data_IF_181049553737
#
_entry.id   IF_181049553737
#
_cell.length_a   1.000
_cell.length_b   1.000
_cell.length_c   1.000
_cell.angle_alpha   90.00
_cell.angle_beta   90.00
_cell.angle_gamma   90.00
#
_symmetry.space_group_name_H-M   'P 1'
#
loop_
_entity.id
_entity.type
_entity.pdbx_description
1 polymer ?
#
# COMPACT_ATOMS: atom_id res chain seq x y z
N UNK A 1 27.69 19.34 28.69
CA UNK A 1 27.78 17.83 28.77
C UNK A 1 26.90 17.90 27.40
N UNK A 2 27.53 17.22 26.15
CA UNK A 2 26.90 16.59 25.03
C UNK A 2 26.57 15.35 25.59
N UNK A 3 24.92 15.38 25.69
CA UNK A 3 24.11 13.59 26.02
C UNK A 3 24.74 12.72 24.36
N UNK A 4 25.26 11.66 24.96
CA UNK A 4 25.90 10.50 24.00
C UNK A 4 24.51 10.75 22.97
N UNK A 5 24.84 10.56 21.28
CA UNK A 5 23.67 9.97 20.69
C UNK A 5 22.83 8.66 21.11
N UNK A 6 23.98 7.94 21.07
CA UNK A 6 23.30 6.86 21.68
C UNK A 6 22.13 6.53 22.75
N UNK A 7 22.27 7.29 24.04
CA UNK A 7 21.62 7.98 25.14
C UNK A 7 20.62 8.07 24.50
N UNK A 8 20.54 9.64 23.73
CA UNK A 8 19.46 10.38 23.30
C UNK A 8 18.33 9.60 22.25
N UNK A 9 19.21 8.28 21.39
CA UNK A 9 18.32 7.72 20.58
C UNK A 9 17.27 6.44 21.62
N UNK A 10 18.24 6.13 22.49
CA UNK A 10 17.28 5.15 23.08
C UNK A 10 16.83 5.86 24.01
N UNK A 11 16.53 6.89 24.62
CA UNK A 11 15.68 7.55 25.28
C UNK A 11 14.21 7.44 24.67
N UNK A 12 14.25 8.25 23.50
CA UNK A 12 13.43 8.61 22.27
C UNK A 12 12.36 7.26 21.81
N UNK A 13 13.59 6.04 21.79
CA UNK A 13 12.75 4.45 21.82
C UNK A 13 12.02 4.42 22.84
N UNK A 14 12.38 4.58 23.78
CA UNK A 14 11.67 3.94 24.91
C UNK A 14 10.35 4.60 24.95
N UNK A 15 10.41 6.06 24.98
CA UNK A 15 9.34 7.00 25.23
C UNK A 15 8.34 6.56 24.03
N UNK A 16 8.92 6.33 22.87
CA UNK A 16 8.10 5.75 22.33
C UNK A 16 7.36 4.49 22.18
N UNK A 17 7.93 3.74 22.27
CA UNK A 17 7.76 2.81 23.28
C UNK A 17 6.48 2.67 24.22
N UNK A 18 6.49 3.42 25.19
CA UNK A 18 6.08 3.81 26.67
C UNK A 18 4.85 4.16 25.90
N UNK A 19 4.72 5.11 24.81
CA UNK A 19 3.41 5.95 23.90
C UNK A 19 2.54 4.95 23.87
N UNK A 20 3.33 4.02 22.85
CA UNK A 20 2.65 3.02 22.02
C UNK A 20 1.76 1.83 23.06
N UNK A 21 2.19 1.63 24.03
CA UNK A 21 1.25 0.73 25.08
C UNK A 21 0.51 1.51 25.41
N UNK A 22 0.27 2.85 25.83
CA UNK A 22 -0.71 3.69 26.03
C UNK A 22 -2.06 3.93 25.05
N UNK A 23 -1.54 4.18 23.88
CA UNK A 23 -2.03 4.67 22.77
C UNK A 23 -3.47 3.34 22.37
N UNK A 24 -2.58 2.44 21.94
CA UNK A 24 -3.16 1.05 22.24
C UNK A 24 -4.03 0.69 23.10
N UNK A 25 -3.95 0.78 24.30
CA UNK A 25 -4.85 0.72 25.39
C UNK A 25 -6.02 1.73 25.52
N UNK A 26 -5.92 2.74 24.62
CA UNK A 26 -7.10 3.92 25.03
C UNK A 26 -7.81 3.42 23.52
N UNK A 27 -7.04 3.35 22.40
CA UNK A 27 -7.78 3.22 21.44
C UNK A 27 -8.59 1.71 21.22
N UNK A 28 -8.29 1.07 21.81
CA UNK A 28 -9.29 0.01 22.83
C UNK A 28 -10.62 0.16 23.66
N UNK A 29 -10.21 1.04 24.55
CA UNK A 29 -11.54 1.71 25.57
C UNK A 29 -12.13 2.80 24.55
N UNK A 30 -11.70 3.43 23.31
CA UNK A 30 -12.27 4.40 22.45
C UNK A 30 -13.53 3.79 21.82
N UNK A 31 -13.30 2.28 20.97
CA UNK A 31 -14.08 1.24 20.60
C UNK A 31 -15.18 0.93 21.35
N UNK A 32 -15.12 0.33 22.76
CA UNK A 32 -16.10 0.24 23.17
C UNK A 32 -16.99 1.52 23.90
N UNK A 33 -16.52 2.70 23.85
CA UNK A 33 -17.37 4.20 24.36
C UNK A 33 -18.21 4.84 23.31
N UNK A 34 -19.84 4.85 22.99
CA UNK A 34 -20.38 5.28 22.28
C UNK A 34 -20.85 6.71 22.78
N UNK A 35 -20.04 7.77 22.32
CA UNK A 35 -20.59 8.94 22.86
C UNK A 35 -21.81 9.64 21.84
N UNK A 36 -21.84 9.03 21.03
CA UNK A 36 -23.78 9.40 20.40
C UNK A 36 -23.49 10.50 19.01
N UNK A 37 -22.10 10.75 18.86
CA UNK A 37 -21.70 12.03 17.98
C UNK A 37 -21.48 11.20 16.63
N UNK A 38 -21.85 12.02 15.43
CA UNK A 38 -22.15 11.72 14.25
C UNK A 38 -20.32 11.96 13.69
N UNK A 39 -20.09 11.37 12.44
CA UNK A 39 -18.98 11.17 11.81
C UNK A 39 -18.17 12.79 11.83
N UNK A 40 -19.15 13.38 11.38
CA UNK A 40 -18.61 14.99 10.65
C UNK A 40 -17.89 15.54 12.23
N UNK A 41 -19.34 15.27 13.71
CA UNK A 41 -19.00 16.04 14.30
C UNK A 41 -17.47 15.31 15.75
N UNK A 42 -17.21 14.19 15.04
CA UNK A 42 -15.94 13.56 15.45
C UNK A 42 -14.97 14.36 15.27
N UNK A 43 -14.92 14.07 13.86
CA UNK A 43 -13.75 14.93 13.13
C UNK A 43 -13.57 16.35 12.90
N UNK A 44 -14.62 17.03 12.82
CA UNK A 44 -14.71 18.36 13.49
C UNK A 44 -13.86 18.85 15.37
N UNK A 45 -14.12 17.72 16.04
CA UNK A 45 -13.75 18.05 16.98
C UNK A 45 -12.07 17.32 17.62
N UNK A 46 -11.51 16.20 16.96
CA UNK A 46 -10.56 15.92 17.57
C UNK A 46 -9.37 17.59 16.16
N UNK A 47 -10.22 17.65 15.35
CA UNK A 47 -9.06 19.18 14.68
C UNK A 47 -8.57 19.86 15.99
N UNK A 48 -9.76 20.24 16.80
CA UNK A 48 -9.54 21.32 18.15
C UNK A 48 -8.48 20.77 18.96
N UNK A 49 -8.75 19.73 18.86
CA UNK A 49 -8.09 18.85 20.15
C UNK A 49 -6.49 18.85 20.00
N UNK A 50 -6.29 19.36 18.38
CA UNK A 50 -4.83 19.28 18.15
C UNK A 50 -4.28 20.77 18.25
N UNK A 51 -3.38 20.30 19.22
CA UNK A 51 -2.05 21.25 19.67
C UNK A 51 -0.55 20.84 19.08
N UNK A 52 -0.53 19.93 18.79
CA UNK A 52 0.77 19.49 18.40
C UNK A 52 1.09 19.55 16.85
N UNK A 53 2.64 18.63 16.39
CA UNK A 53 2.63 18.76 15.17
C UNK A 53 1.98 18.21 13.94
N UNK A 54 1.18 17.02 14.51
CA UNK A 54 -0.09 15.94 13.24
C UNK A 54 -0.91 17.04 12.67
N UNK A 55 -0.53 16.79 11.60
CA UNK A 55 -1.90 17.85 10.69
C UNK A 55 -2.88 17.12 11.05
N UNK A 56 -4.36 18.36 10.90
CA UNK A 56 -5.81 18.24 10.87
C UNK A 56 -5.52 16.61 9.90
N UNK A 57 -5.35 16.67 8.77
CA UNK A 57 -5.56 15.61 7.87
C UNK A 57 -4.99 14.39 8.53
N UNK A 58 -4.14 13.83 8.73
CA UNK A 58 -3.62 12.94 9.33
C UNK A 58 -4.29 12.59 10.33
N UNK A 59 -4.78 13.42 11.27
CA UNK A 59 -5.91 12.86 12.66
C UNK A 59 -7.30 12.45 11.80
N UNK A 60 -7.81 13.19 11.48
CA UNK A 60 -8.63 12.59 10.60
C UNK A 60 -9.02 11.50 9.86
N UNK A 61 -7.59 10.95 9.26
CA UNK A 61 -7.69 9.73 8.84
C UNK A 61 -7.61 8.59 10.09
N UNK A 62 -6.58 9.24 11.04
CA UNK A 62 -6.26 8.25 12.14
C UNK A 62 -7.92 7.98 12.70
N UNK A 63 -8.91 8.41 13.14
CA UNK A 63 -10.33 8.89 13.60
C UNK A 63 -10.95 8.31 12.36
N UNK A 64 -10.91 8.36 10.78
CA UNK A 64 -11.85 7.78 9.60
C UNK A 64 -11.51 6.20 9.98
N UNK A 65 -10.23 6.24 9.95
CA UNK A 65 -9.75 4.37 10.39
C UNK A 65 -10.68 3.66 11.62
N UNK A 66 -10.65 4.31 12.61
CA UNK A 66 -11.39 3.75 13.70
C UNK A 66 -13.12 3.73 13.69
N UNK A 67 -13.86 4.82 13.02
CA UNK A 67 -14.94 4.79 12.27
C UNK A 67 -15.44 3.90 11.17
N UNK A 68 -14.78 3.34 10.39
CA UNK A 68 -14.45 2.24 9.85
C UNK A 68 -14.63 0.99 10.09
N UNK A 69 -13.88 1.02 11.40
CA UNK A 69 -13.72 -0.30 12.07
C UNK A 69 -15.28 -0.36 12.55
N UNK A 70 -15.83 0.33 13.04
CA UNK A 70 -16.92 0.62 13.45
C UNK A 70 -16.85 1.02 15.33
N UNK A 71 -17.96 0.70 16.21
CA UNK A 71 -18.02 0.19 18.06
C UNK A 71 -17.85 -1.12 18.09
N UNK A 72 -17.57 -2.18 19.01
CA UNK A 72 -17.35 -3.13 19.21
C UNK A 72 -18.92 -3.14 19.75
N UNK A 73 -19.44 -4.91 18.93
CA UNK A 73 -20.81 -4.87 19.42
C UNK A 73 -21.09 -4.62 21.07
N UNK A 74 -19.97 -4.70 22.02
CA UNK A 74 -20.60 -4.38 23.57
C UNK A 74 -20.15 -3.03 23.97
N UNK A 75 -19.87 -2.29 22.55
CA UNK A 75 -20.00 -0.65 23.08
C UNK A 75 -21.01 -0.56 24.08
N UNK A 76 -20.84 0.79 25.07
CA UNK A 76 -21.44 0.97 25.93
C UNK A 76 -21.78 2.55 25.76
N UNK A 77 -23.14 3.23 25.68
CA UNK A 77 -23.04 4.30 25.76
C UNK A 77 -22.72 4.83 27.17
N UNK A 78 -21.94 5.99 26.47
CA UNK A 78 -21.39 6.80 28.28
C UNK A 78 -21.49 8.19 27.60
N UNK A 79 -21.05 9.06 28.86
CA UNK A 79 -21.21 10.61 28.69
C UNK A 79 -20.29 11.21 27.37
N UNK A 80 -20.56 11.95 26.56
CA UNK A 80 -19.74 12.43 25.59
C UNK A 80 -18.63 13.25 25.73
N UNK A 81 -18.89 13.87 26.98
CA UNK A 81 -16.99 14.54 27.68
C UNK A 81 -16.24 13.69 28.30
N UNK A 82 -16.45 12.26 28.54
CA UNK A 82 -15.76 11.06 28.52
C UNK A 82 -15.15 10.89 27.33
N UNK A 83 -15.88 10.40 26.85
CA UNK A 83 -15.22 10.04 24.95
C UNK A 83 -14.12 11.69 24.86
N UNK A 84 -14.98 12.93 25.03
CA UNK A 84 -13.84 13.61 24.70
C UNK A 84 -12.76 13.52 25.35
N UNK A 85 -12.93 13.17 26.51
CA UNK A 85 -11.56 13.29 27.48
C UNK A 85 -10.01 11.68 27.16
N UNK A 86 -11.15 11.01 26.35
CA UNK A 86 -10.25 9.71 25.76
C UNK A 86 -9.77 10.30 24.34
N UNK A 87 -10.62 10.94 23.89
CA UNK A 87 -10.03 11.38 21.73
C UNK A 87 -8.45 12.43 22.48
N UNK A 88 -8.59 13.30 23.44
CA UNK A 88 -7.63 14.13 23.64
C UNK A 88 -6.63 13.17 24.07
N UNK A 89 -6.80 12.61 25.39
CA UNK A 89 -5.45 12.26 25.47
C UNK A 89 -4.78 11.22 24.58
N UNK A 90 -5.32 10.50 23.08
CA UNK A 90 -5.22 10.04 22.48
C UNK A 90 -4.35 11.34 21.45
N UNK A 91 -4.72 11.75 21.16
CA UNK A 91 -4.14 13.18 20.18
C UNK A 91 -2.97 13.39 20.91
N UNK A 92 -3.29 13.62 22.07
CA UNK A 92 -1.74 14.31 23.23
C UNK A 92 -0.79 13.28 23.01
N UNK A 93 -0.88 12.05 22.75
CA UNK A 93 0.05 10.87 23.10
C UNK A 93 0.73 10.18 21.61
N UNK A 94 -0.31 10.68 20.58
CA UNK A 94 0.07 10.87 18.97
C UNK A 94 1.06 11.60 18.37
N UNK A 95 0.62 12.95 19.23
CA UNK A 95 1.59 13.93 18.82
C UNK A 95 2.74 14.26 19.93
N UNK A 96 2.96 13.37 20.96
CA UNK A 96 4.16 13.40 21.50
C UNK A 96 5.27 12.18 21.03
N UNK A 97 4.65 11.00 20.53
CA UNK A 97 4.90 9.74 19.90
C UNK A 97 5.86 10.55 18.21
N UNK A 98 4.98 11.49 17.65
CA UNK A 98 6.08 12.21 16.68
C UNK A 98 6.91 12.88 16.44
N UNK A 99 6.46 13.54 18.42
CA UNK A 99 7.84 14.51 17.98
C UNK A 99 9.31 13.79 18.57
N UNK A 100 8.93 12.58 19.09
CA UNK A 100 9.91 11.69 19.49
C UNK A 100 10.66 10.93 18.40
N UNK A 101 9.92 10.06 17.31
CA UNK A 101 9.93 10.25 16.13
C UNK A 101 10.93 11.07 15.19
N UNK A 102 10.05 12.35 14.99
CA UNK A 102 10.69 13.72 14.39
C UNK A 102 12.28 14.21 15.06
N UNK A 103 12.78 13.56 16.12
CA UNK A 103 14.30 13.58 17.12
C UNK A 103 14.63 12.42 16.35
N UNK A 104 14.07 11.55 16.64
CA UNK A 104 15.06 9.69 15.91
C UNK A 104 15.21 10.08 14.22
N UNK A 105 14.28 10.81 13.96
CA UNK A 105 14.37 11.41 12.31
C UNK A 105 16.13 11.79 11.76
N UNK A 106 15.98 13.39 12.82
CA UNK A 106 17.08 14.23 12.58
C UNK A 106 18.09 13.45 13.43
N UNK A 107 18.50 12.75 14.06
CA UNK A 107 19.75 12.20 13.96
C UNK A 107 20.26 11.22 13.18
N UNK A 108 18.78 10.26 12.50
CA UNK A 108 19.26 9.53 11.56
C UNK A 108 19.75 9.82 10.44
N UNK A 109 19.53 10.97 9.97
CA UNK A 109 19.12 11.93 8.26
C UNK A 109 20.02 12.79 8.58
N UNK A 110 20.89 12.95 10.12
CA UNK A 110 22.63 13.40 9.55
C UNK A 110 23.01 12.85 9.12
N UNK A 111 23.03 11.18 9.89
CA UNK A 111 23.71 10.03 9.40
C UNK A 111 23.67 9.38 7.84
N UNK A 112 22.94 9.56 7.02
CA UNK A 112 22.69 9.09 5.88
C UNK A 112 21.38 8.41 5.62
N UNK A 113 20.69 8.03 6.71
CA UNK A 113 19.65 7.60 6.74
C UNK A 113 18.19 7.44 5.44
N UNK A 114 17.49 6.53 5.54
CA UNK A 114 16.24 7.32 4.13
C UNK A 114 15.24 7.56 5.33
N UNK A 115 14.41 8.06 4.75
CA UNK A 115 13.25 9.08 5.46
C UNK A 115 12.07 8.06 5.50
N UNK A 116 11.87 7.13 4.66
CA UNK A 116 11.30 5.92 4.59
C UNK A 116 12.07 4.60 4.84
N UNK A 117 11.53 3.75 5.55
CA UNK A 117 12.36 2.65 6.09
C UNK A 117 11.36 1.50 5.74
N UNK A 118 10.64 0.37 5.16
CA UNK A 118 9.72 -0.38 5.20
C UNK A 118 9.87 -1.69 6.04
N UNK A 119 11.16 -1.87 6.38
CA UNK A 119 11.59 -2.52 7.22
C UNK A 119 11.07 -1.97 9.34
N UNK A 120 11.34 -0.57 8.83
CA UNK A 120 10.91 -0.49 10.43
C UNK A 120 9.71 -0.30 10.57
N UNK A 121 8.98 -0.08 9.79
CA UNK A 121 7.32 0.44 9.69
C UNK A 121 7.27 -1.10 9.91
N UNK A 122 7.17 -2.37 9.31
CA UNK A 122 6.86 -3.87 9.63
C UNK A 122 7.49 -4.20 11.34
N UNK A 123 8.33 -3.38 11.58
CA UNK A 123 8.34 -3.98 13.04
C UNK A 123 7.85 -3.15 14.21
N UNK A 124 7.52 -1.93 13.87
CA UNK A 124 6.13 -1.07 14.79
C UNK A 124 4.73 -1.42 14.61
N UNK A 125 4.44 -2.05 13.35
CA UNK A 125 2.89 -2.93 13.07
C UNK A 125 3.09 -4.26 13.69
N UNK A 126 4.05 -4.99 13.50
CA UNK A 126 4.14 -5.82 14.60
C UNK A 126 4.04 -5.94 15.82
N UNK A 127 4.84 -4.95 16.58
CA UNK A 127 5.10 -4.44 17.75
C UNK A 127 3.42 -4.01 18.01
N UNK A 128 3.15 -2.95 17.66
CA UNK A 128 1.29 -2.39 18.45
C UNK A 128 0.47 -3.59 18.23
N UNK A 129 0.66 -4.74 17.44
CA UNK A 129 -0.68 -5.47 16.74
C UNK A 129 -0.35 -6.26 18.13
N UNK A 130 0.89 -7.33 18.62
CA UNK A 130 1.55 -7.80 19.77
C UNK A 130 1.43 -6.80 21.12
N UNK A 131 1.23 -5.43 21.34
CA UNK A 131 0.33 -5.03 22.61
C UNK A 131 -0.84 -5.25 22.71
N UNK A 132 -1.71 -5.08 21.33
CA UNK A 132 -3.28 -5.05 21.46
C UNK A 132 -3.65 -6.44 22.35
N UNK A 133 -4.87 -6.09 23.45
CA UNK A 133 -5.35 -7.32 24.06
C UNK A 133 -7.08 -7.33 22.80
N UNK A 134 -7.10 -6.43 22.12
CA UNK A 134 -8.62 -6.22 21.92
C UNK A 134 -9.70 -5.38 22.65
N UNK A 135 -10.64 -5.00 22.39
CA UNK A 135 -11.44 -5.73 21.21
C UNK A 135 -11.30 -5.23 19.75
N UNK A 136 -10.40 -4.07 19.79
CA UNK A 136 -10.23 -3.43 18.03
C UNK A 136 -8.91 -4.04 17.57
N UNK A 137 -9.74 -5.09 16.40
CA UNK A 137 -8.87 -5.69 15.17
C UNK A 137 -7.69 -4.90 15.21
N UNK A 138 -6.52 -5.85 15.01
CA UNK A 138 -5.37 -5.49 14.54
C UNK A 138 -5.48 -4.85 13.28
N UNK A 139 -6.25 -5.01 11.93
CA UNK A 139 -5.88 -4.38 10.77
C UNK A 139 -6.64 -2.54 11.11
N UNK A 140 -7.30 -2.76 12.22
CA UNK A 140 -7.55 -0.95 12.77
C UNK A 140 -6.28 -0.70 12.76
N UNK A 141 -6.14 -0.71 13.75
CA UNK A 141 -4.35 -0.87 14.43
C UNK A 141 -3.24 -0.12 13.61
N UNK A 142 -3.02 -1.32 12.52
CA UNK A 142 -2.26 -1.04 11.52
C UNK A 142 -2.41 0.39 10.45
N UNK A 143 -4.09 0.58 10.52
CA UNK A 143 -4.59 1.78 9.70
C UNK A 143 -4.01 2.80 10.08
N UNK A 144 -4.85 2.87 11.90
CA UNK A 144 -4.11 4.20 12.82
C UNK A 144 -2.87 4.14 12.60
N UNK A 145 -1.72 3.01 13.23
CA UNK A 145 -0.48 3.63 13.13
C UNK A 145 0.18 3.84 11.28
N UNK A 146 -0.56 3.67 10.47
CA UNK A 146 0.11 3.55 8.96
C UNK A 146 -0.02 5.25 8.84
N UNK A 147 -1.22 6.18 9.69
CA UNK A 147 -1.31 7.63 9.26
C UNK A 147 -0.40 7.82 10.83
N UNK A 148 -0.27 8.06 11.03
CA UNK A 148 1.19 7.74 12.43
C UNK A 148 1.96 8.04 12.31
N UNK A 149 2.68 7.00 11.10
CA UNK A 149 4.17 7.13 10.91
C UNK A 149 3.86 7.84 9.89
N UNK A 150 2.88 7.92 8.98
CA UNK A 150 2.88 8.95 7.08
C UNK A 150 2.91 10.43 8.37
N UNK A 151 2.47 10.81 8.80
CA UNK A 151 2.34 12.12 9.43
C UNK A 151 3.61 12.72 10.14
N UNK A 152 4.21 11.36 10.68
CA UNK A 152 5.74 11.61 11.11
C UNK A 152 7.00 12.12 9.90
N UNK A 153 6.59 10.91 8.88
CA UNK A 153 7.44 11.38 7.85
C UNK A 153 7.40 12.46 7.18
N UNK A 154 6.02 13.03 7.09
CA UNK A 154 5.38 14.53 6.50
C UNK A 154 5.99 15.46 7.10
N UNK A 155 6.36 15.59 8.93
CA UNK A 155 6.96 16.68 9.26
C UNK A 155 8.59 16.20 9.32
N UNK A 156 9.26 15.21 8.58
CA UNK A 156 10.67 15.42 8.51
C UNK A 156 10.82 15.97 7.36
N UNK A 157 10.77 15.15 6.30
CA UNK A 157 10.49 15.36 4.83
C UNK A 157 9.29 15.51 3.82
N UNK A 158 8.97 16.25 2.78
CA UNK A 158 7.63 16.85 2.18
C UNK A 158 8.47 14.78 1.20
N UNK A 159 7.75 13.98 0.99
CA UNK A 159 8.03 13.09 -0.47
C UNK A 159 7.25 13.20 -0.79
N UNK A 160 7.55 12.68 -1.80
CA UNK A 160 6.64 12.69 -3.01
C UNK A 160 6.70 11.11 -3.77
N UNK A 161 5.30 11.05 -4.08
CA UNK A 161 4.64 9.21 -4.42
C UNK A 161 4.29 9.42 -5.32
N UNK A 162 4.87 9.09 -6.63
CA UNK A 162 4.38 9.06 -8.25
C UNK A 162 3.40 7.88 -8.33
N UNK A 163 2.79 7.91 -9.28
CA UNK A 163 1.60 6.35 -9.45
C UNK A 163 0.97 6.44 -10.70
N UNK A 164 0.96 5.31 -11.33
CA UNK A 164 0.36 5.13 -12.57
C UNK A 164 -1.43 5.74 -12.40
N UNK A 165 -1.82 6.77 -12.73
CA UNK A 165 -2.56 7.80 -12.66
C UNK A 165 -4.08 7.37 -13.14
N UNK A 166 -5.52 8.10 -13.60
CA UNK A 166 -5.31 9.08 -12.82
C UNK A 166 -5.43 9.03 -11.10
N UNK A 167 -5.93 10.29 -10.31
CA UNK A 167 -6.33 10.26 -9.52
C UNK A 167 -7.32 8.99 -9.08
N UNK A 168 -7.41 9.03 -7.59
CA UNK A 168 -8.80 7.81 -7.30
C UNK A 168 -8.57 6.20 -8.08
N UNK A 169 -7.66 6.18 -8.45
CA UNK A 169 -7.60 5.13 -9.30
C UNK A 169 -7.25 3.51 -8.03
N UNK A 170 -7.12 2.14 -8.64
CA UNK A 170 -6.77 1.33 -7.51
C UNK A 170 -5.01 1.52 -6.99
N UNK A 171 -4.53 2.10 -8.09
CA UNK A 171 -2.82 2.36 -8.19
C UNK A 171 -2.70 3.52 -6.83
N UNK A 172 -3.62 4.68 -7.01
CA UNK A 172 -3.35 5.72 -5.92
C UNK A 172 -3.93 5.14 -4.42
N UNK A 173 -4.87 4.23 -4.42
CA UNK A 173 -5.31 3.72 -3.42
C UNK A 173 -4.06 2.90 -2.77
N UNK A 174 -3.31 1.89 -3.69
CA UNK A 174 -2.07 0.94 -3.32
C UNK A 174 -1.07 1.91 -2.82
N UNK A 175 -0.46 3.10 -2.69
CA UNK A 175 0.25 4.12 -2.56
C UNK A 175 -0.33 4.91 -1.19
N UNK A 176 -1.56 5.26 -1.31
CA UNK A 176 -1.93 5.77 0.05
C UNK A 176 -2.26 4.86 0.96
N UNK A 177 -2.26 3.38 0.66
CA UNK A 177 -2.44 2.59 1.68
C UNK A 177 -1.11 1.56 1.75
N UNK A 178 0.43 2.12 1.33
CA UNK A 178 1.56 1.71 1.88
C UNK A 178 1.99 3.11 2.63
N UNK A 179 1.66 4.35 1.97
CA UNK A 179 2.03 5.26 2.53
C UNK A 179 1.48 6.82 3.60
N UNK A 180 0.01 5.94 3.83
CA UNK A 180 -0.79 7.13 4.91
C UNK A 180 -1.50 8.31 3.83
N UNK A 181 -2.29 8.93 4.09
CA UNK A 181 -2.96 10.18 3.59
C UNK A 181 -2.02 11.51 3.81
N UNK A 182 -0.99 11.38 4.54
CA UNK A 182 -0.02 12.66 4.78
C UNK A 182 0.88 13.12 3.93
N UNK A 183 1.49 12.27 2.89
CA UNK A 183 2.53 12.76 1.76
C UNK A 183 1.74 13.23 0.76
N UNK A 184 2.73 13.81 -0.24
CA UNK A 184 2.26 14.24 -1.56
C UNK A 184 2.17 13.77 -2.29
N UNK A 185 1.63 12.95 -3.80
CA UNK A 185 0.78 12.04 -4.51
C UNK A 185 0.87 12.84 -5.97
N UNK A 186 1.56 12.44 -6.76
CA UNK A 186 1.70 12.65 -7.67
C UNK A 186 1.12 11.57 -9.35
N UNK A 187 -0.01 12.01 -9.89
CA UNK A 187 -0.57 11.16 -10.69
C UNK A 187 0.60 10.97 -11.64
N UNK A 188 1.07 9.64 -12.72
CA UNK A 188 1.81 9.88 -13.81
C UNK A 188 0.96 9.14 -14.92
N UNK A 189 0.86 9.52 -16.22
CA UNK A 189 0.30 9.42 -17.27
C UNK A 189 0.59 7.69 -17.74
N UNK A 190 1.70 6.91 -17.66
CA UNK A 190 2.39 6.43 -17.86
C UNK A 190 3.56 5.76 -17.05
N UNK A 191 3.36 4.31 -16.99
CA UNK A 191 4.36 3.93 -16.47
C UNK A 191 6.04 4.26 -16.22
N UNK A 192 6.32 4.05 -17.84
CA UNK A 192 7.59 4.74 -17.66
C UNK A 192 7.93 6.16 -17.20
N UNK A 193 6.49 7.32 -17.57
CA UNK A 193 6.98 7.95 -16.01
C UNK A 193 6.96 8.33 -15.21
N UNK A 194 6.29 7.16 -14.34
CA UNK A 194 6.60 6.96 -13.12
C UNK A 194 7.93 6.24 -12.62
N UNK A 195 8.58 5.65 -13.63
CA UNK A 195 10.25 5.39 -13.17
C UNK A 195 10.71 6.48 -13.57
N UNK A 196 10.84 7.38 -14.90
CA UNK A 196 11.56 8.16 -14.84
C UNK A 196 11.30 9.45 -13.87
N UNK A 197 10.51 9.58 -13.43
CA UNK A 197 10.27 10.55 -12.22
C UNK A 197 11.29 9.78 -10.81
N UNK A 198 11.16 8.67 -10.98
CA UNK A 198 12.09 8.69 -9.51
C UNK A 198 12.95 8.33 -9.63
N UNK A 199 13.52 8.15 -11.11
CA UNK A 199 15.30 8.22 -11.26
C UNK A 199 15.92 9.34 -11.37
N UNK A 200 14.94 10.20 -11.97
CA UNK A 200 15.29 11.84 -12.07
C UNK A 200 15.57 12.50 -10.20
N UNK A 201 14.81 11.97 -9.49
CA UNK A 201 14.67 12.72 -8.51
C UNK A 201 13.55 13.66 -8.11
N UNK A 202 12.59 13.68 -9.49
CA UNK A 202 11.50 14.67 -9.30
C UNK A 202 10.27 13.92 -8.29
N UNK A 203 10.51 12.63 -8.52
CA UNK A 203 9.89 11.54 -6.87
C UNK A 203 10.90 11.09 -5.98
N UNK A 204 10.20 10.59 -5.11
CA UNK A 204 11.30 9.54 -4.26
C UNK A 204 10.70 8.32 -4.12
N UNK A 205 9.71 7.99 -4.79
CA UNK A 205 8.92 6.31 -4.78
C UNK A 205 7.96 6.87 -5.97
N UNK A 206 7.89 5.06 -6.54
CA UNK A 206 6.88 5.05 -7.31
C UNK A 206 6.21 4.12 -6.89
N UNK A 207 4.57 4.33 -7.37
CA UNK A 207 3.76 2.84 -7.19
C UNK A 207 3.29 2.15 -8.30
N UNK A 208 3.28 1.30 -9.06
CA UNK A 208 3.06 0.41 -9.96
C UNK A 208 2.41 -0.76 -10.25
N UNK A 209 1.32 -1.24 -10.53
CA UNK A 209 0.76 -2.85 -10.37
C UNK A 209 1.84 -3.67 -11.74
N UNK A 210 2.17 -4.89 -11.00
CA UNK A 210 3.04 -6.03 -11.26
C UNK A 210 2.25 -7.10 -11.90
N UNK A 211 0.85 -7.49 -10.99
CA UNK A 211 -0.20 -8.66 -11.51
C UNK A 211 -1.37 -8.50 -10.78
N UNK A 212 -2.06 -8.97 -11.89
CA UNK A 212 -3.68 -8.96 -11.22
C UNK A 212 -4.16 -10.61 -11.49
N UNK A 213 -5.20 -11.05 -9.77
CA UNK A 213 -5.00 -12.60 -9.99
C UNK A 213 -6.04 -12.91 -11.14
N UNK A 214 -6.57 -12.19 -11.91
CA UNK A 214 -7.39 -12.39 -12.98
C UNK A 214 -7.25 -11.94 -14.54
N UNK A 215 -6.49 -11.02 -14.61
CA UNK A 215 -5.83 -10.79 -16.03
C UNK A 215 -4.23 -11.11 -15.97
N UNK A 216 -3.65 -11.60 -15.08
CA UNK A 216 -1.98 -11.84 -14.64
C UNK A 216 -1.14 -11.10 -14.89
N UNK A 217 -0.18 -10.84 -15.46
CA UNK A 217 0.89 -9.99 -15.70
C UNK A 217 0.63 -8.80 -16.12
N UNK A 218 1.55 -7.64 -15.49
CA UNK A 218 1.86 -6.26 -16.33
C UNK A 218 2.85 -5.84 -16.40
N UNK A 219 3.14 -6.89 -17.80
CA UNK A 219 4.26 -6.65 -18.35
C UNK A 219 5.07 -5.37 -18.84
N UNK A 220 4.35 -3.98 -18.88
CA UNK A 220 5.32 -2.94 -18.96
C UNK A 220 6.23 -2.50 -17.96
N UNK A 221 5.34 -3.01 -16.29
CA UNK A 221 6.12 -3.09 -15.29
C UNK A 221 7.10 -3.65 -15.25
N UNK A 222 7.30 -4.74 -15.77
CA UNK A 222 8.30 -5.96 -15.68
C UNK A 222 9.06 -5.31 -16.60
N UNK A 223 9.17 -5.29 -17.70
CA UNK A 223 10.04 -4.20 -18.72
C UNK A 223 10.68 -3.43 -18.23
N UNK A 224 10.13 -2.17 -17.53
CA UNK A 224 10.76 -1.35 -16.87
C UNK A 224 11.54 -1.66 -15.69
N UNK A 225 11.51 -2.38 -14.72
CA UNK A 225 11.77 -3.07 -14.10
C UNK A 225 13.40 -3.90 -14.32
N UNK A 226 13.14 -4.03 -15.55
CA UNK A 226 14.45 -4.56 -16.25
C UNK A 226 15.30 -3.92 -16.47
N UNK A 227 14.65 -2.51 -17.13
CA UNK A 227 15.93 -1.92 -17.69
C UNK A 227 15.65 -0.50 -16.74
N UNK A 228 15.58 -0.47 -15.32
CA UNK A 228 16.09 0.64 -14.38
C UNK A 228 16.66 -0.21 -13.19
N UNK A 229 17.43 1.67 -12.49
CA UNK A 229 18.42 0.67 -11.80
C UNK A 229 17.44 0.96 -10.43
N UNK A 230 16.44 1.10 -10.32
CA UNK A 230 15.74 0.93 -9.28
C UNK A 230 15.60 0.10 -8.74
N UNK A 231 14.66 -0.24 -7.56
CA UNK A 231 14.41 -1.41 -6.47
C UNK A 231 13.28 -1.42 -5.93
N UNK A 232 12.59 -2.68 -5.55
CA UNK A 232 11.39 -3.15 -5.33
C UNK A 232 11.85 -2.71 -3.65
N UNK A 233 11.37 -1.59 -2.73
CA UNK A 233 11.38 -1.56 -1.64
C UNK A 233 10.12 -2.11 -0.48
N UNK A 234 9.08 -2.17 -1.23
CA UNK A 234 7.61 -2.81 -0.75
C UNK A 234 6.91 -3.23 -2.01
N UNK A 235 6.04 -3.97 -1.22
CA UNK A 235 4.83 -4.37 -2.06
C UNK A 235 3.50 -4.32 -1.12
N UNK A 236 1.98 -4.51 -2.12
CA UNK A 236 0.85 -4.28 -1.73
C UNK A 236 -0.24 -5.22 -2.16
N UNK A 237 -0.59 -5.87 -1.55
CA UNK A 237 -1.82 -6.53 -2.36
C UNK A 237 -3.21 -6.12 -1.99
N UNK A 238 -4.15 -5.39 -3.03
CA UNK A 238 -5.06 -4.77 -3.24
C UNK A 238 -6.13 -5.66 -3.85
N UNK A 239 -7.22 -5.70 -2.46
CA UNK A 239 -8.38 -6.84 -3.26
C UNK A 239 -9.34 -5.51 -3.94
N UNK A 240 -9.78 -5.74 -5.50
CA UNK A 240 -10.19 -5.04 -6.13
C UNK A 240 -11.96 -5.36 -5.87
N UNK A 241 -12.53 -4.25 -5.29
CA UNK A 241 -14.22 -4.23 -5.67
C UNK A 241 -14.53 -3.56 -6.80
N UNK A 242 -15.63 -3.87 -7.12
CA UNK A 242 -16.30 -3.12 -8.50
C UNK A 242 -17.29 -2.51 -8.03
N UNK A 243 -17.90 -1.00 -8.15
CA UNK A 243 -19.02 -0.71 -8.02
C UNK A 243 -19.36 0.34 -9.07
N UNK A 244 -20.67 -0.52 -9.28
CA UNK A 244 -21.48 0.48 -10.31
C UNK A 244 -22.09 2.30 -9.87
N UNK A 245 -21.73 3.01 -10.74
CA UNK A 245 -21.55 4.20 -10.10
C UNK A 245 -22.45 5.48 -10.95
N UNK A 246 -23.08 6.03 -10.22
CA UNK A 246 -24.18 6.71 -11.10
C UNK A 246 -25.19 7.96 -10.97
N UNK A 247 -25.35 8.83 -11.25
CA UNK A 247 -26.26 10.14 -10.77
C UNK A 247 -28.00 9.66 -11.07
N UNK A 248 -27.75 8.30 -12.09
CA UNK A 248 -29.00 7.72 -12.31
C UNK A 248 -29.46 6.82 -11.53
N UNK A 249 -30.99 6.19 -11.11
CA UNK A 249 -31.20 5.32 -10.38
C UNK A 249 -30.85 4.05 -11.66
N UNK A 250 -30.87 3.04 -10.95
CA UNK A 250 -30.31 1.52 -12.17
C UNK A 250 -31.23 1.28 -13.64
N UNK A 251 -32.87 2.00 -13.27
CA UNK A 251 -33.84 1.60 -14.73
C UNK A 251 -33.77 2.67 -15.47
N UNK A 252 -32.68 3.80 -15.01
CA UNK A 252 -32.40 4.92 -16.32
C UNK A 252 -31.27 4.82 -16.64
N UNK A 253 -30.30 3.51 -16.68
CA UNK A 253 -28.77 3.88 -17.04
C UNK A 253 -29.28 3.16 -18.68
N UNK A 254 -29.11 3.68 -19.26
CA UNK A 254 -28.78 3.28 -20.89
C UNK A 254 -27.34 3.06 -21.36
N UNK A 255 -25.85 3.79 -20.65
CA UNK A 255 -24.83 3.24 -20.93
C UNK A 255 -23.96 2.89 -19.58
N UNK A 256 -23.10 1.99 -19.82
CA UNK A 256 -21.89 2.21 -18.49
C UNK A 256 -20.46 2.05 -19.63
N UNK A 257 -19.98 2.82 -18.85
CA UNK A 257 -18.06 3.16 -19.03
C UNK A 257 -17.37 2.47 -18.38
N UNK A 258 -16.56 2.26 -18.64
CA UNK A 258 -15.23 1.82 -17.75
C UNK A 258 -13.66 1.58 -18.79
N UNK A 259 -13.09 1.17 -18.09
CA UNK A 259 -11.65 0.45 -19.16
C UNK A 259 -11.90 -1.01 -19.22
N UNK A 260 -11.87 -1.50 -20.32
CA UNK A 260 -11.69 -3.24 -21.09
C UNK A 260 -12.19 -4.16 -19.84
N UNK A 261 -10.54 -3.97 -18.82
CA UNK A 261 -10.48 -5.09 -17.61
C UNK A 261 -11.97 -4.97 -16.90
N UNK A 262 -11.93 -3.82 -16.39
CA UNK A 262 -12.88 -3.77 -15.49
C UNK A 262 -14.53 -4.15 -15.82
N UNK A 263 -14.71 -3.63 -17.11
CA UNK A 263 -16.31 -4.05 -17.72
C UNK A 263 -15.71 -5.83 -18.32
N UNK A 264 -14.61 -5.78 -18.45
CA UNK A 264 -14.42 -7.77 -19.03
C UNK A 264 -14.52 -7.82 -17.18
N UNK A 265 -14.40 -7.82 -16.18
CA UNK A 265 -14.80 -8.45 -14.83
C UNK A 265 -15.83 -8.25 -14.30
N UNK A 266 -16.87 -7.39 -14.71
CA UNK A 266 -18.72 -7.13 -14.47
C UNK A 266 -19.08 -8.00 -15.29
N UNK A 267 -18.84 -8.53 -16.36
CA UNK A 267 -19.78 -9.05 -17.61
C UNK A 267 -20.93 -9.97 -17.50
N UNK A 268 -21.00 -10.70 -16.34
CA UNK A 268 -21.96 -11.11 -15.73
C UNK A 268 -23.11 -10.81 -14.70
N UNK A 269 -22.34 -9.73 -14.08
CA UNK A 269 -23.48 -8.95 -13.70
C UNK A 269 -24.07 -8.01 -14.35
N UNK A 270 -23.54 -7.12 -14.87
CA UNK A 270 -24.07 -6.43 -16.17
C UNK A 270 -24.76 -6.44 -17.21
N UNK A 271 -24.55 -7.99 -17.49
CA UNK A 271 -25.51 -8.68 -18.52
C UNK A 271 -27.22 -8.94 -18.02
N UNK A 272 -27.05 -9.63 -16.31
CA UNK A 272 -28.29 -9.77 -15.39
C UNK A 272 -28.71 -9.00 -15.23
N UNK A 273 -27.94 -7.67 -14.80
CA UNK A 273 -28.86 -6.46 -14.57
C UNK A 273 -29.06 -4.77 -15.48
N UNK A 274 -28.59 -5.55 -16.13
CA UNK A 274 -28.49 -4.38 -17.24
C UNK A 274 -28.47 -4.54 -18.56
N UNK A 275 -29.09 -5.60 -19.52
CA UNK A 275 -28.52 -5.91 -20.48
C UNK A 275 -28.98 -5.07 -21.81
N UNK A 276 -29.63 -3.91 -21.67
CA UNK A 276 -29.58 -3.12 -22.99
C UNK A 276 -29.06 -2.26 -22.66
N UNK A 277 -28.08 -1.96 -21.88
CA UNK A 277 -27.19 -0.71 -21.44
C UNK A 277 -25.83 -0.97 -22.63
N UNK A 278 -25.77 -0.36 -23.38
CA UNK A 278 -24.50 -0.05 -24.34
C UNK A 278 -22.91 0.40 -23.77
N UNK A 279 -22.20 -0.83 -23.60
CA UNK A 279 -21.46 -0.84 -22.91
C UNK A 279 -19.90 -0.01 -23.51
N UNK A 280 -19.34 1.22 -23.22
CA UNK A 280 -18.08 2.08 -23.75
C UNK A 280 -16.58 1.58 -22.50
N UNK A 281 -16.02 1.40 -23.42
CA UNK A 281 -14.51 1.47 -23.53
C UNK A 281 -13.79 2.74 -23.10
N UNK A 282 -13.26 3.38 -22.17
CA UNK A 282 -12.48 4.45 -21.61
C UNK A 282 -11.32 4.23 -21.14
N UNK A 283 -10.53 5.81 -21.24
CA UNK A 283 -9.17 5.18 -20.73
C UNK A 283 -8.66 4.64 -19.50
N UNK A 284 -9.30 5.15 -18.52
CA UNK A 284 -9.75 4.47 -17.04
C UNK A 284 -10.79 4.59 -16.28
N UNK A 285 -10.89 4.09 -15.47
CA UNK A 285 -12.23 4.20 -14.27
C UNK A 285 -12.58 4.71 -14.05
N UNK A 286 -11.33 5.82 -13.29
CA UNK A 286 -11.55 7.15 -12.60
C UNK A 286 -12.36 8.01 -13.70
N UNK A 287 -12.28 8.21 -15.10
CA UNK A 287 -12.19 8.81 -16.60
C UNK A 287 -13.92 8.36 -16.69
N UNK A 288 -14.26 7.40 -16.37
CA UNK A 288 -15.78 6.58 -16.40
C UNK A 288 -16.96 7.60 -15.40
N UNK A 289 -16.26 7.65 -14.10
CA UNK A 289 -16.81 8.16 -13.45
C UNK A 289 -17.24 9.61 -13.37
N UNK A 290 -16.17 10.39 -14.07
CA UNK A 290 -16.18 12.03 -14.15
C UNK A 290 -16.95 11.71 -15.45
N UNK A 291 -17.20 10.78 -16.76
CA UNK A 291 -18.37 10.66 -17.57
C UNK A 291 -19.70 10.58 -16.77
N UNK A 292 -20.13 9.57 -16.09
CA UNK A 292 -21.13 9.42 -15.47
C UNK A 292 -21.33 10.44 -14.31
N UNK A 293 -20.32 11.59 -13.92
CA UNK A 293 -20.98 12.36 -12.99
C UNK A 293 -21.71 13.60 -13.98
N UNK A 294 -20.81 13.85 -15.19
CA UNK A 294 -21.29 15.27 -16.01
C UNK A 294 -22.63 14.37 -17.00
N UNK A 295 -23.16 13.37 -16.90
CA UNK A 295 -24.30 12.73 -17.77
C UNK A 295 -24.97 11.87 -17.33
N UNK A 296 -26.59 12.55 -17.40
CA UNK A 296 -27.56 11.43 -17.22
C UNK A 296 -27.58 9.95 -17.56
N UNK A 297 -28.26 8.93 -16.92
CA UNK A 297 -27.95 8.05 -18.28
C UNK A 297 -26.72 7.18 -18.00
N UNK A 298 -26.02 7.57 -17.61
CA UNK A 298 -24.65 6.73 -18.18
C UNK A 298 -24.22 6.46 -16.43
N UNK A 299 -23.69 5.20 -16.52
CA UNK A 299 -23.21 4.86 -15.22
C UNK A 299 -21.36 4.26 -15.75
N UNK A 300 -20.69 4.16 -14.20
CA UNK A 300 -19.01 4.23 -14.37
C UNK A 300 -19.16 2.40 -13.25
N UNK A 301 -18.54 1.77 -13.98
CA UNK A 301 -17.67 0.90 -13.11
C UNK A 301 -16.13 1.13 -12.48
N UNK A 302 -16.16 1.49 -11.44
CA UNK A 302 -14.97 1.99 -10.74
C UNK A 302 -15.32 1.39 -9.18
N UNK A 303 -13.91 1.94 -8.73
CA UNK A 303 -13.93 2.04 -7.21
C UNK A 303 -14.65 2.86 -6.46
N UNK A 304 -15.51 2.21 -4.98
CA UNK A 304 -15.61 2.87 -4.42
C UNK A 304 -15.35 4.83 -3.65
N UNK A 305 -13.74 4.87 -3.88
CA UNK A 305 -12.86 5.99 -3.56
C UNK A 305 -12.92 7.01 -5.12
N UNK A 306 -13.56 6.26 -6.21
CA UNK A 306 -13.32 6.91 -7.69
C UNK A 306 -14.92 7.81 -7.24
N UNK A 307 -16.04 6.98 -6.86
CA UNK A 307 -17.42 7.70 -6.19
C UNK A 307 -17.18 8.73 -5.27
N UNK A 308 -16.35 8.95 -4.23
CA UNK A 308 -16.14 9.68 -3.22
C UNK A 308 -15.69 10.83 -4.00
N UNK A 309 -14.88 10.46 -4.91
CA UNK A 309 -13.78 11.76 -5.46
C UNK A 309 -14.88 12.54 -6.53
N UNK A 310 -15.29 12.08 -6.41
CA UNK A 310 -16.21 12.73 -8.11
C UNK A 310 -17.90 13.04 -7.36
N UNK A 311 -17.75 13.13 -6.03
CA UNK A 311 -19.60 12.70 -5.73
C UNK A 311 -20.66 12.32 -6.00
N UNK A 312 -20.49 11.33 -6.44
CA UNK A 312 -21.16 10.55 -7.62
C UNK A 312 -21.83 8.77 -6.47
N UNK A 313 -23.20 8.88 -6.69
CA UNK A 313 -23.56 7.77 -5.84
C UNK A 313 -23.50 6.54 -6.66
N UNK A 314 -22.57 5.70 -5.55
CA UNK A 314 -23.04 4.09 -6.03
C UNK A 314 -24.31 3.65 -5.60
N UNK A 315 -24.43 3.10 -6.94
CA UNK A 315 -25.85 2.30 -6.88
C UNK A 315 -25.62 0.92 -6.51
N UNK A 316 -24.20 0.53 -6.99
CA UNK A 316 -24.33 -0.88 -6.19
C UNK A 316 -22.84 -1.20 -6.01
N UNK A 317 -22.33 -2.15 -5.53
CA UNK A 317 -21.22 -2.80 -4.53
C UNK A 317 -21.16 -4.11 -5.00
N UNK A 318 -19.76 -4.19 -5.15
CA UNK A 318 -19.36 -5.81 -5.41
C UNK A 318 -19.71 -6.23 -6.76
N UNK A 319 -19.96 -5.94 -7.69
CA UNK A 319 -20.33 -5.95 -9.05
C UNK A 319 -19.63 -6.77 -10.08
N UNK A 320 -18.14 -7.64 -9.49
CA UNK A 320 -17.15 -8.59 -10.06
C UNK A 320 -17.40 -9.37 -10.14
N UNK A 321 -17.32 -10.37 -11.44
CA UNK A 321 -17.79 -11.60 -11.40
C UNK A 321 -16.97 -12.88 -10.25
N UNK A 322 -16.01 -12.12 -9.91
CA UNK A 322 -15.05 -13.16 -8.90
C UNK A 322 -14.99 -12.14 -7.71
N UNK A 323 -14.80 -12.71 -6.42
CA UNK A 323 -14.61 -12.45 -5.54
C UNK A 323 -13.45 -12.03 -4.88
N UNK A 324 -12.73 -13.34 -5.56
CA UNK A 324 -10.77 -13.25 -4.95
C UNK A 324 -9.87 -12.56 -6.19
N UNK A 325 -10.51 -11.42 -6.68
CA UNK A 325 -9.72 -10.60 -7.57
C UNK A 325 -8.85 -9.46 -6.93
N UNK A 326 -7.67 -9.63 -6.88
CA UNK A 326 -6.87 -9.02 -5.91
C UNK A 326 -5.29 -8.49 -7.26
N UNK A 327 -5.18 -7.31 -6.94
CA UNK A 327 -3.90 -6.84 -7.97
C UNK A 327 -2.60 -6.25 -7.04
N UNK A 328 -1.45 -7.33 -7.33
CA UNK A 328 -0.48 -6.93 -6.88
C UNK A 328 0.57 -5.61 -7.02
N UNK A 329 0.54 -4.22 -6.29
CA UNK A 329 1.60 -3.71 -6.30
C UNK A 329 2.79 -3.41 -5.88
N UNK A 330 3.76 -2.52 -6.63
CA UNK A 330 5.01 -2.93 -5.96
C UNK A 330 5.35 -1.40 -5.75
N UNK A 331 6.15 -0.51 -5.17
CA UNK A 331 6.74 0.46 -4.81
C UNK A 331 8.44 0.43 -4.77
N UNK A 332 8.59 0.99 -5.77
CA UNK A 332 9.77 1.47 -6.67
C UNK A 332 10.37 2.57 -5.86
N UNK A 333 12.05 2.63 -5.55
CA UNK A 333 12.83 3.64 -4.87
C UNK A 333 14.27 3.12 -5.38
N UNK A 334 15.02 4.63 -4.89
CA UNK A 334 16.50 4.30 -4.72
C UNK A 334 16.63 3.70 -3.37
N UNK A 335 16.03 3.38 -2.73
CA UNK A 335 16.08 2.73 -1.27
C UNK A 335 16.03 1.31 -1.26
N UNK A 336 17.11 0.54 -0.10
CA UNK A 336 17.37 -0.66 0.02
C UNK A 336 16.81 -1.29 1.44
N UNK A 337 15.66 -1.88 1.69
CA UNK A 337 15.24 -2.41 2.79
C UNK A 337 16.37 -3.52 3.46
N UNK A 338 15.76 -3.03 5.02
CA UNK A 338 16.89 -3.86 5.25
C UNK A 338 16.28 -5.38 5.53
N UNK A 339 17.15 -6.48 5.91
CA UNK A 339 16.42 -7.42 6.43
C UNK A 339 15.65 -7.82 7.48
N UNK A 340 14.63 -7.82 7.41
CA UNK A 340 13.66 -8.49 9.03
C UNK A 340 14.24 -9.66 9.49
N UNK A 341 14.53 -10.48 8.81
CA UNK A 341 15.03 -11.87 8.85
C UNK A 341 13.96 -13.10 9.39
N UNK A 342 14.25 -14.07 9.69
CA UNK A 342 13.05 -15.29 9.81
C UNK A 342 12.02 -15.95 8.48
N UNK A 343 12.56 -15.54 7.56
CA UNK A 343 11.84 -15.79 6.32
C UNK A 343 10.52 -14.58 6.58
N UNK A 344 10.92 -13.74 6.84
CA UNK A 344 9.80 -12.65 6.60
C UNK A 344 9.87 -11.56 5.48
N UNK A 345 11.35 -11.93 4.76
CA UNK A 345 11.26 -10.66 3.61
C UNK A 345 10.98 -12.04 1.86
N UNK A 346 11.23 -11.30 1.15
CA UNK A 346 10.48 -11.48 -0.20
C UNK A 346 11.71 -10.87 -1.14
N UNK A 347 12.29 -11.63 -1.94
CA UNK A 347 13.56 -11.15 -2.81
C UNK A 347 13.13 -11.09 -4.25
N UNK A 348 13.08 -10.73 -5.10
CA UNK A 348 12.95 -10.61 -6.35
C UNK A 348 13.90 -10.58 -7.89
N UNK A 349 13.99 -11.08 -8.77
CA UNK A 349 15.32 -10.97 -8.86
C UNK A 349 14.36 -11.60 -10.43
N UNK A 350 15.46 -11.14 -11.37
CA UNK A 350 14.99 -10.72 -13.37
C UNK A 350 16.52 -11.88 -13.43
N UNK A 351 16.43 -13.31 -14.09
CA UNK A 351 17.33 -13.76 -14.69
C UNK A 351 17.17 -13.93 -16.41
N UNK A 352 18.27 -14.23 -16.84
CA UNK A 352 18.11 -15.29 -18.17
C UNK A 352 18.61 -16.20 -18.21
N UNK A 353 18.29 -16.94 -19.53
CA UNK A 353 19.32 -18.32 -19.52
C UNK A 353 19.62 -18.35 -21.04
N UNK A 354 20.36 -19.34 -21.12
CA UNK A 354 20.54 -20.08 -22.56
C UNK A 354 19.51 -20.36 -22.74
N UNK A 355 19.33 -21.23 -24.41
CA UNK A 355 18.56 -21.42 -25.17
C UNK A 355 19.52 -23.02 -24.81
N UNK A 356 19.13 -23.90 -23.78
CA UNK A 356 20.25 -24.91 -23.73
C UNK A 356 18.84 -25.99 -22.92
N UNK A 357 19.11 -27.10 -23.34
CA UNK A 357 18.82 -28.37 -22.59
C UNK A 357 18.69 -27.82 -20.79
N UNK A 358 17.77 -28.44 -20.16
CA UNK A 358 17.99 -27.81 -18.78
C UNK A 358 18.36 -27.19 -17.93
N UNK A 359 18.59 -25.70 -18.91
CA UNK A 359 19.02 -24.48 -18.44
C UNK A 359 17.88 -23.98 -16.85
N UNK A 360 16.44 -24.16 -16.99
CA UNK A 360 15.96 -24.00 -16.12
C UNK A 360 16.12 -24.93 -14.75
N UNK A 361 15.93 -25.81 -15.26
CA UNK A 361 16.21 -26.92 -14.23
C UNK A 361 17.56 -26.67 -13.48
N UNK A 362 18.97 -26.60 -14.10
CA UNK A 362 19.91 -26.15 -12.94
C UNK A 362 19.81 -24.69 -12.60
N UNK A 363 19.15 -23.40 -12.98
CA UNK A 363 18.75 -22.74 -12.34
C UNK A 363 18.22 -22.67 -11.07
N UNK A 364 17.27 -23.68 -11.32
CA UNK A 364 15.79 -23.98 -9.79
C UNK A 364 16.60 -24.79 -9.26
N UNK A 365 17.70 -25.77 -9.11
CA UNK A 365 18.42 -26.59 -8.27
C UNK A 365 19.20 -25.42 -7.52
N UNK A 366 19.41 -24.16 -7.94
CA UNK A 366 20.91 -23.32 -6.79
C UNK A 366 19.83 -22.92 -5.73
N UNK A 367 18.58 -22.77 -6.05
CA UNK A 367 17.40 -22.59 -4.88
C UNK A 367 17.41 -23.76 -3.98
N UNK A 368 16.87 -24.96 -4.35
CA UNK A 368 16.30 -26.21 -3.97
C UNK A 368 17.39 -26.67 -2.92
N UNK A 369 18.86 -26.78 -3.75
CA UNK A 369 19.65 -27.54 -2.75
C UNK A 369 20.37 -26.56 -1.15
N UNK A 370 19.54 -25.42 -0.90
CA UNK A 370 19.16 -24.34 -0.33
C UNK A 370 18.47 -24.20 0.64
N UNK A 371 17.01 -24.98 0.52
CA UNK A 371 16.13 -25.17 0.84
C UNK A 371 15.22 -23.55 0.78
N UNK A 372 15.64 -22.52 -0.80
CA UNK A 372 15.02 -21.59 -0.65
C UNK A 372 13.83 -21.73 -0.97
N UNK A 373 12.61 -21.16 -0.55
CA UNK A 373 11.08 -21.56 -1.26
C UNK A 373 11.10 -20.67 -2.39
N UNK A 374 10.64 -20.63 -3.69
CA UNK A 374 10.12 -19.71 -4.80
C UNK A 374 8.46 -20.05 -5.02
N UNK A 375 8.50 -18.28 -4.41
CA UNK A 375 7.01 -17.99 -4.51
C UNK A 375 6.00 -17.25 -5.83
N UNK A 376 6.76 -17.49 -6.82
CA UNK A 376 6.34 -16.81 -7.98
C UNK A 376 7.74 -17.51 -8.95
N UNK A 377 7.84 -17.77 -10.14
CA UNK A 377 8.55 -17.69 -11.52
C UNK A 377 7.58 -17.42 -12.76
N UNK A 378 7.65 -16.77 -13.12
CA UNK A 378 7.34 -16.19 -14.89
C UNK A 378 8.26 -16.01 -15.96
N UNK A 379 7.72 -16.57 -17.03
CA UNK A 379 8.90 -16.60 -18.04
C UNK A 379 8.17 -15.50 -19.03
N UNK A 380 9.05 -14.85 -19.49
CA UNK A 380 9.15 -13.48 -20.68
C UNK A 380 10.00 -13.31 -21.97
N UNK A 381 9.55 -13.25 -23.02
CA UNK A 381 10.40 -12.91 -24.40
C UNK A 381 11.30 -11.76 -23.62
N UNK A 382 12.58 -11.98 -24.05
CA UNK A 382 13.43 -10.77 -23.87
C UNK A 382 13.35 -9.16 -24.78
N UNK A 383 12.18 -9.43 -25.99
CA UNK A 383 12.60 -8.33 -26.80
C UNK A 383 13.95 -7.82 -27.59
N UNK A 384 15.07 -8.70 -27.01
CA UNK A 384 16.43 -8.23 -27.28
C UNK A 384 17.00 -9.31 -28.57
N UNK A 385 16.55 -10.57 -28.17
CA UNK A 385 16.94 -11.50 -29.30
C UNK A 385 15.95 -12.23 -29.48
N UNK A 386 15.68 -13.00 -30.42
CA UNK A 386 14.45 -14.25 -30.35
C UNK A 386 14.96 -15.30 -30.32
N UNK A 387 13.80 -16.00 -29.47
CA UNK A 387 14.00 -16.85 -28.70
C UNK A 387 14.91 -16.50 -27.04
N UNK A 388 15.82 -15.70 -26.81
CA UNK A 388 15.70 -15.06 -25.15
C UNK A 388 14.74 -14.81 -24.38
N UNK A 389 14.72 -15.41 -23.57
CA UNK A 389 14.03 -15.30 -22.25
C UNK A 389 13.96 -15.12 -20.67
N UNK A 390 13.49 -14.15 -20.43
CA UNK A 390 13.49 -13.50 -18.89
C UNK A 390 12.79 -14.45 -18.14
N UNK A 391 13.34 -14.59 -16.90
CA UNK A 391 12.33 -15.34 -16.13
C UNK A 391 12.34 -14.38 -14.66
N UNK A 392 11.34 -14.12 -14.13
CA UNK A 392 10.99 -13.22 -12.87
C UNK A 392 10.79 -14.05 -12.24
N UNK A 393 11.62 -14.23 -10.89
CA UNK A 393 11.54 -14.80 -9.66
C UNK A 393 11.00 -14.08 -8.05
N UNK A 394 10.49 -14.82 -7.70
CA UNK A 394 10.54 -14.11 -6.32
C UNK A 394 10.55 -15.51 -5.05
N UNK A 395 11.66 -15.24 -4.30
CA UNK A 395 12.21 -15.98 -3.34
C UNK A 395 11.31 -15.28 -2.15
N UNK A 396 11.61 -16.70 -0.94
CA UNK A 396 11.26 -15.93 0.36
C UNK A 396 12.91 -16.34 1.21
N UNK A 397 12.87 -15.32 1.73
CA UNK A 397 14.51 -14.65 1.98
C UNK A 397 14.93 -13.28 1.47
N UNK A 398 15.59 -12.92 2.10
CA UNK A 398 16.56 -11.37 1.86
C UNK A 398 17.81 -11.45 0.63
N UNK A 399 18.15 -10.51 0.55
CA UNK A 399 19.34 -10.46 -0.50
C UNK A 399 20.72 -10.75 0.18
N UNK A 400 20.43 -10.51 1.70
CA UNK A 400 21.96 -10.60 2.54
C UNK A 400 22.24 -11.61 2.61
N UNK A 401 21.00 -12.79 2.90
CA UNK A 401 20.69 -14.21 3.27
C UNK A 401 22.10 -15.24 3.01
N UNK A 402 22.83 -15.70 3.61
CA UNK A 402 24.34 -16.03 3.49
C UNK A 402 23.78 -17.38 2.42
N UNK A 403 22.25 -18.00 2.32
CA UNK A 403 21.85 -19.05 1.55
C UNK A 403 21.61 -18.41 -0.03
N UNK A 404 20.75 -16.91 -0.08
CA UNK A 404 20.54 -16.39 -0.94
C UNK A 404 21.75 -15.80 -1.66
N UNK A 405 22.75 -15.78 -1.17
CA UNK A 405 24.07 -14.76 -1.76
C UNK A 405 24.64 -16.13 -2.71
N UNK A 406 24.52 -17.27 -1.74
CA UNK A 406 25.94 -18.53 -2.31
C UNK A 406 24.49 -19.00 -3.70
N UNK A 407 23.37 -19.22 -3.56
CA UNK A 407 22.52 -19.04 -4.75
C UNK A 407 22.82 -18.17 -5.65
N UNK A 408 22.85 -16.58 -5.82
CA UNK A 408 22.92 -15.97 -6.66
C UNK A 408 24.77 -16.08 -7.11
N UNK A 409 25.09 -16.78 -6.67
CA UNK A 409 26.69 -17.16 -7.07
C UNK A 409 26.85 -17.58 -8.15
N UNK A 410 25.97 -18.92 -8.00
CA UNK A 410 26.24 -20.32 -8.35
C UNK A 410 25.61 -19.73 -9.87
N UNK A 411 24.20 -18.81 -9.86
CA UNK A 411 23.33 -18.42 -10.67
C UNK A 411 24.49 -17.56 -12.01
N UNK A 412 25.31 -16.62 -11.32
CA UNK A 412 25.92 -15.55 -12.28
C UNK A 412 27.19 -16.44 -13.10
N UNK A 413 27.25 -17.73 -12.43
CA UNK A 413 28.37 -18.86 -12.95
C UNK A 413 27.30 -19.28 -13.97
N UNK A 414 26.43 -19.21 -14.46
CA UNK A 414 25.90 -19.82 -15.83
C UNK A 414 24.60 -19.09 -16.97
N UNK A 415 23.80 -18.04 -15.85
CA UNK A 415 23.32 -17.02 -16.62
C UNK A 415 23.36 -15.79 -16.36
N UNK A 416 23.18 -15.33 -18.43
CA UNK A 416 24.00 -14.67 -18.80
C UNK A 416 23.47 -12.94 -18.02
N UNK A 417 22.20 -12.88 -17.93
CA UNK A 417 22.15 -11.80 -16.72
C UNK A 417 21.38 -12.31 -15.30
N UNK A 418 21.64 -12.08 -14.45
CA UNK A 418 21.20 -12.31 -12.78
C UNK A 418 21.16 -10.75 -12.66
N UNK A 419 20.13 -10.22 -12.46
CA UNK A 419 19.68 -8.79 -12.08
C UNK A 419 18.59 -9.25 -10.24
N UNK A 420 19.36 -8.26 -8.91
CA UNK A 420 18.26 -8.09 -7.97
C UNK A 420 17.83 -7.03 -8.68
N UNK A 421 16.08 -7.34 -7.92
CA UNK A 421 15.08 -6.13 -8.39
C UNK A 421 14.85 -5.54 -7.20
N UNK A 422 15.45 -6.36 -5.90
CA UNK A 422 14.65 -5.63 -4.89
C UNK A 422 14.39 -7.11 -3.29
N UNK A 423 14.76 -6.36 -2.29
CA UNK A 423 14.58 -7.51 -1.26
C UNK A 423 13.47 -6.48 0.10
N UNK A 424 12.66 -6.98 0.21
CA UNK A 424 11.41 -6.17 0.98
C UNK A 424 10.51 -7.13 1.80
N UNK A 425 10.14 -6.25 2.68
CA UNK A 425 9.01 -7.30 3.66
C UNK A 425 7.93 -7.94 3.14
N UNK A 426 7.56 -9.16 3.41
CA UNK A 426 7.10 -10.58 2.83
C UNK A 426 5.99 -10.31 3.67
N UNK A 427 4.88 -9.14 3.65
CA UNK A 427 3.33 -8.95 4.76
C UNK A 427 2.48 -9.23 3.27
N UNK A 428 1.81 -10.32 3.95
CA UNK A 428 1.19 -11.41 2.87
C UNK A 428 -0.49 -10.36 2.82
N UNK A 429 -1.25 -11.40 2.37
CA UNK A 429 -2.72 -10.51 1.96
C UNK A 429 -3.53 -10.39 3.18
N UNK A 430 -3.35 -11.39 4.35
CA UNK A 430 -3.69 -11.28 5.64
C UNK A 430 -3.08 -10.26 6.95
N UNK A 431 -2.30 -9.51 6.19
CA UNK A 431 -1.37 -8.47 6.74
C UNK A 431 -2.25 -7.15 6.40
N UNK A 432 -2.93 -6.98 5.63
CA UNK A 432 -3.70 -5.81 4.69
C UNK A 432 -5.03 -5.61 6.43
#
# INVERSE_FOLDING_TARGET
MSEDISTKLQRNRDAIDAIDHQVVDLLNKRVVSDGGADEATVLAKVVKFNQGPLSDATLQAIYWALMIAGLDPEAQAIEPSIVDELDLEIVNLLNQRVRHAGEIGKIKHANGADYYDPTREAQVMAKVCSLNPGPIKNPTIRSVYREVISGSIALEKKLVITYLGPEATYTHQAAISNFGVSLDYRASKTIHDVFSEVESGAADYGVVPIENSTEGAVFHSMDMLVESNLHICSQVYMPIEHCLISQSPLEKIEKVCSKDQALGQCREWLRANLPDAEIVDVVSTAEAVRIAEETEGVAAVASALSAQRYCVKIQERGIQDRDDNVTRFLIIGKTHAKPLGDGRDKTSLVISLHDEVGALEKTLQAFAKRGINLSKIESRPSRKKAWDYYFFIDLVGHYEDEAVQAALQELKGHCPLVKWLGSYPNLGILDL
#
